data_IF_374810740892
#
_entry.id   IF_374810740892
#
_cell.length_a   1.000
_cell.length_b   1.000
_cell.length_c   1.000
_cell.angle_alpha   90.00
_cell.angle_beta   90.00
_cell.angle_gamma   90.00
#
_symmetry.space_group_name_H-M   'P 1'
#
loop_
_entity.id
_entity.type
_entity.pdbx_description
1 polymer ?
#
# COMPACT_ATOMS: atom_id res chain seq x y z
N UNK A 1 -3.80 37.96 12.16
CA UNK A 1 -5.11 36.87 11.66
C UNK A 1 -4.29 36.50 9.88
N UNK A 2 -3.89 35.29 10.01
CA UNK A 2 -3.39 34.87 8.61
C UNK A 2 -3.71 33.67 8.84
N UNK A 3 -4.22 32.77 8.12
CA UNK A 3 -5.44 31.45 7.34
C UNK A 3 -4.27 31.01 6.95
N UNK A 4 -3.74 29.93 7.13
CA UNK A 4 -2.78 29.16 6.56
C UNK A 4 -3.39 27.88 5.93
N UNK A 5 -3.83 27.61 4.67
CA UNK A 5 -4.58 27.11 3.73
C UNK A 5 -4.00 25.66 4.66
N UNK A 6 -3.72 24.39 5.09
CA UNK A 6 -3.22 23.17 4.99
C UNK A 6 -3.78 22.34 3.91
N UNK A 7 -3.00 22.21 2.92
CA UNK A 7 -3.12 21.80 1.76
C UNK A 7 -3.26 19.64 2.22
N UNK A 8 -4.47 19.41 1.98
CA UNK A 8 -4.74 17.88 2.65
C UNK A 8 -4.00 17.09 1.32
N UNK A 9 -3.03 16.99 1.42
CA UNK A 9 -2.48 15.87 0.73
C UNK A 9 -2.34 14.32 1.29
N UNK A 10 -4.01 14.18 1.74
CA UNK A 10 -3.93 12.16 2.15
C UNK A 10 -3.99 11.36 1.05
N UNK A 11 -4.64 11.46 0.14
CA UNK A 11 -5.90 10.92 -0.48
C UNK A 11 -5.56 10.46 -2.07
N UNK A 12 -4.44 11.54 -2.55
CA UNK A 12 -4.03 11.18 -3.87
C UNK A 12 -2.50 10.27 -3.93
N UNK A 13 -2.09 9.34 -2.98
CA UNK A 13 -1.16 8.81 -3.50
C UNK A 13 -0.70 7.59 -3.65
N UNK A 14 -2.06 6.50 -3.11
CA UNK A 14 -2.48 5.48 -3.59
C UNK A 14 -2.73 5.12 -4.57
N UNK A 15 -3.99 6.25 -5.04
CA UNK A 15 -4.43 5.89 -6.81
C UNK A 15 -3.52 6.61 -7.94
N UNK A 16 -2.30 7.56 -7.01
CA UNK A 16 -1.39 8.07 -8.69
C UNK A 16 -0.63 7.19 -8.86
N UNK A 17 0.16 5.90 -7.86
CA UNK A 17 1.30 4.90 -8.37
C UNK A 17 0.49 4.06 -9.62
N UNK A 18 -1.11 3.89 -9.57
CA UNK A 18 -1.92 3.25 -10.75
C UNK A 18 -1.70 4.30 -12.09
N UNK A 19 -2.42 5.17 -11.71
CA UNK A 19 -2.84 6.40 -12.70
C UNK A 19 -1.81 6.96 -13.29
N UNK A 20 -0.34 6.74 -13.15
CA UNK A 20 0.65 7.88 -14.49
C UNK A 20 0.15 6.65 -15.78
N UNK A 21 0.43 7.92 -16.53
CA UNK A 21 -0.06 7.22 -18.05
C UNK A 21 1.22 6.70 -18.75
N UNK A 22 0.46 5.10 -19.04
CA UNK A 22 1.27 4.29 -19.61
C UNK A 22 1.48 4.96 -21.11
N UNK A 23 2.90 5.41 -20.83
CA UNK A 23 3.70 5.73 -22.39
C UNK A 23 4.46 4.94 -22.62
N UNK A 24 3.42 3.93 -23.84
CA UNK A 24 3.76 3.77 -24.70
C UNK A 24 4.87 3.93 -25.57
N UNK A 25 5.91 3.50 -25.26
CA UNK A 25 7.15 3.87 -25.93
C UNK A 25 6.91 3.14 -27.63
N UNK A 26 6.23 3.81 -28.78
CA UNK A 26 6.09 3.83 -29.80
C UNK A 26 7.91 3.21 -30.97
N UNK A 27 7.46 1.92 -30.66
CA UNK A 27 8.60 1.28 -31.55
C UNK A 27 7.92 1.28 -33.50
N UNK A 28 8.38 2.39 -34.06
CA UNK A 28 7.60 2.98 -35.08
C UNK A 28 8.26 1.81 -36.24
N UNK A 29 7.78 0.66 -36.17
CA UNK A 29 7.87 -0.06 -37.63
C UNK A 29 7.06 -0.09 -38.58
N UNK A 30 7.46 0.45 -40.03
CA UNK A 30 6.36 0.93 -40.50
C UNK A 30 5.75 -0.37 -41.48
N UNK A 31 4.22 -0.62 -40.94
CA UNK A 31 3.47 -1.37 -41.73
C UNK A 31 2.33 -1.25 -41.50
N UNK A 32 1.13 -0.34 -43.11
CA UNK A 32 -0.06 0.66 -42.64
C UNK A 32 -0.85 -0.93 -42.08
N UNK A 33 -1.47 0.00 -41.30
CA UNK A 33 -2.91 -0.98 -40.39
C UNK A 33 -3.62 -1.74 -41.23
N UNK A 34 -3.67 -2.61 -41.37
CA UNK A 34 -5.13 -3.43 -42.04
C UNK A 34 -6.12 -2.67 -41.36
N UNK A 35 -7.02 -2.30 -41.58
CA UNK A 35 -8.50 -1.54 -40.98
C UNK A 35 -9.22 -2.94 -39.93
N UNK A 36 -9.46 -3.04 -39.30
CA UNK A 36 -10.02 -3.56 -38.14
C UNK A 36 -11.65 -4.24 -38.62
N UNK A 37 -11.43 -5.77 -38.99
CA UNK A 37 -12.23 -6.38 -39.40
C UNK A 37 -13.40 -6.21 -38.54
N UNK A 38 -14.51 -5.36 -38.61
CA UNK A 38 -15.26 -5.58 -37.61
C UNK A 38 -16.06 -6.27 -36.67
N UNK A 39 -15.80 -6.57 -35.82
CA UNK A 39 -16.80 -7.55 -34.64
C UNK A 39 -17.52 -6.39 -34.07
N UNK A 40 -18.75 -6.04 -34.30
CA UNK A 40 -19.84 -5.94 -34.00
C UNK A 40 -20.58 -7.08 -33.20
N UNK A 41 -19.95 -6.98 -31.88
CA UNK A 41 -20.25 -7.97 -31.23
C UNK A 41 -20.06 -7.45 -29.50
N UNK A 42 -21.01 -7.04 -28.56
CA UNK A 42 -20.72 -7.32 -26.94
C UNK A 42 -18.84 -7.29 -26.77
N UNK A 43 -18.44 -5.57 -26.30
CA UNK A 43 -16.80 -5.68 -26.24
C UNK A 43 -16.50 -6.59 -25.20
N UNK A 44 -15.40 -6.86 -25.20
CA UNK A 44 -14.54 -8.03 -24.76
C UNK A 44 -14.47 -7.00 -23.31
N UNK A 45 -13.69 -7.94 -22.09
CA UNK A 45 -13.29 -6.85 -20.89
C UNK A 45 -12.11 -6.30 -21.38
N UNK A 46 -11.88 -5.30 -20.61
CA UNK A 46 -10.82 -4.32 -20.93
C UNK A 46 -9.75 -4.10 -19.59
N UNK A 47 -8.63 -4.27 -19.75
CA UNK A 47 -8.04 -3.11 -18.85
C UNK A 47 -8.69 -1.75 -18.12
N UNK A 48 -9.14 -1.37 -19.03
CA UNK A 48 -9.68 -0.63 -18.58
C UNK A 48 -11.16 -0.53 -17.43
N UNK A 49 -12.23 -1.29 -18.46
CA UNK A 49 -13.11 -1.71 -17.03
C UNK A 49 -12.66 -2.05 -15.30
N UNK A 50 -11.65 -3.08 -15.58
CA UNK A 50 -11.20 -3.54 -14.49
C UNK A 50 -10.52 -2.40 -13.79
N UNK A 51 -9.63 -1.26 -14.28
CA UNK A 51 -9.24 -0.09 -13.56
C UNK A 51 -10.28 0.74 -13.47
N UNK A 52 -11.13 0.71 -14.10
CA UNK A 52 -12.56 1.71 -13.56
C UNK A 52 -13.26 1.43 -12.11
N UNK A 53 -13.42 -0.11 -12.24
CA UNK A 53 -13.49 -0.60 -11.31
C UNK A 53 -12.93 -0.64 -9.84
N UNK A 54 -11.73 -0.75 -9.76
CA UNK A 54 -10.55 -0.77 -9.26
C UNK A 54 -10.77 0.64 -8.30
N UNK A 55 -10.97 1.69 -8.84
CA UNK A 55 -10.78 3.09 -8.77
C UNK A 55 -12.56 3.46 -7.93
N UNK A 56 -13.47 2.92 -8.67
CA UNK A 56 -14.81 3.10 -8.05
C UNK A 56 -14.74 2.05 -6.37
N UNK A 57 -13.70 1.27 -5.99
CA UNK A 57 -13.25 0.54 -4.40
C UNK A 57 -14.89 -0.94 -5.01
N UNK A 58 -14.77 -1.30 -6.39
CA UNK A 58 -14.86 -2.86 -6.78
C UNK A 58 -14.30 -3.56 -6.78
N UNK A 59 -13.32 -4.36 -6.22
CA UNK A 59 -11.66 -5.15 -6.32
C UNK A 59 -12.55 -6.20 -6.80
N UNK A 60 -13.81 -6.85 -6.15
CA UNK A 60 -14.09 -7.98 -7.28
C UNK A 60 -14.66 -8.12 -8.77
N UNK A 61 -15.52 -6.91 -9.08
CA UNK A 61 -15.85 -6.96 -10.50
C UNK A 61 -14.22 -6.55 -10.90
N UNK A 62 -13.19 -5.95 -10.84
CA UNK A 62 -12.11 -5.29 -11.39
C UNK A 62 -11.34 -6.86 -11.33
N UNK A 63 -10.93 -7.87 -10.35
CA UNK A 63 -10.62 -8.74 -10.39
C UNK A 63 -11.37 -9.83 -11.65
N UNK A 64 -12.48 -9.59 -11.36
CA UNK A 64 -13.18 -10.70 -12.95
C UNK A 64 -12.63 -10.27 -14.12
N UNK A 65 -12.84 -8.94 -14.18
CA UNK A 65 -12.41 -8.38 -15.66
C UNK A 65 -11.34 -8.61 -15.88
N UNK A 66 -10.17 -8.06 -15.20
CA UNK A 66 -8.68 -8.75 -15.54
C UNK A 66 -8.49 -10.16 -16.18
N UNK A 67 -9.23 -11.38 -15.19
CA UNK A 67 -9.64 -12.63 -15.32
C UNK A 67 -10.18 -12.87 -16.82
N UNK A 68 -10.64 -12.26 -17.41
CA UNK A 68 -11.29 -12.40 -18.46
C UNK A 68 -9.99 -12.04 -19.44
N UNK A 69 -9.45 -11.10 -19.34
CA UNK A 69 -8.66 -10.57 -19.98
C UNK A 69 -7.28 -11.35 -20.27
N UNK A 70 -6.98 -12.05 -19.19
CA UNK A 70 -6.18 -12.97 -18.87
C UNK A 70 -6.30 -14.31 -19.46
N UNK A 71 -7.39 -14.73 -19.84
CA UNK A 71 -8.25 -16.08 -20.45
C UNK A 71 -7.70 -15.65 -22.34
N UNK A 72 -7.48 -14.34 -22.21
CA UNK A 72 -7.32 -14.13 -23.99
C UNK A 72 -6.06 -13.91 -24.51
N UNK A 73 -5.36 -13.61 -22.89
CA UNK A 73 -3.76 -12.81 -23.02
C UNK A 73 -2.98 -13.27 -21.75
N UNK A 74 -3.03 -14.81 -21.67
CA UNK A 74 -2.54 -14.70 -20.18
C UNK A 74 -1.40 -14.45 -19.71
N UNK A 75 -0.28 -13.79 -20.90
CA UNK A 75 1.02 -13.29 -20.63
C UNK A 75 0.67 -11.50 -20.37
N UNK A 76 -0.53 -11.61 -20.34
CA UNK A 76 -0.39 -9.31 -20.04
C UNK A 76 -0.01 -9.31 -18.77
N UNK A 77 1.35 -8.39 -18.88
CA UNK A 77 1.51 -8.03 -17.72
C UNK A 77 1.00 -7.53 -16.81
N UNK A 78 0.11 -5.87 -17.40
CA UNK A 78 -0.72 -4.95 -17.12
C UNK A 78 -1.77 -6.09 -16.03
N UNK A 79 -2.54 -6.60 -16.72
CA UNK A 79 -3.87 -7.66 -16.37
C UNK A 79 -3.36 -8.31 -15.33
N UNK A 80 -2.14 -9.10 -15.12
CA UNK A 80 -1.68 -9.62 -14.21
C UNK A 80 -0.94 -9.02 -13.05
N UNK A 81 -0.39 -7.83 -12.90
CA UNK A 81 -0.08 -6.92 -11.91
C UNK A 81 -1.67 -6.02 -11.42
N UNK A 82 -2.40 -6.10 -12.28
CA UNK A 82 -3.68 -5.10 -11.48
C UNK A 82 -4.50 -6.10 -11.12
N UNK A 83 -4.50 -7.72 -11.89
CA UNK A 83 -5.14 -8.45 -10.67
C UNK A 83 -4.80 -8.98 -9.63
N UNK A 84 -3.27 -8.87 -9.54
CA UNK A 84 -3.07 -9.49 -8.40
C UNK A 84 -2.76 -7.77 -6.80
N UNK A 85 -3.34 -6.73 -7.76
CA UNK A 85 -3.91 -5.66 -6.81
C UNK A 85 -5.10 -5.72 -6.50
N UNK A 86 -6.21 -5.71 -6.80
CA UNK A 86 -7.44 -6.47 -6.85
C UNK A 86 -7.64 -7.75 -5.49
N UNK A 87 -6.76 -8.73 -6.01
CA UNK A 87 -6.41 -9.59 -5.15
C UNK A 87 -5.92 -9.50 -3.41
N UNK A 88 -5.22 -8.52 -3.74
CA UNK A 88 -4.82 -7.71 -2.21
C UNK A 88 -6.02 -6.87 -1.41
N UNK A 89 -6.69 -6.40 -2.23
CA UNK A 89 -7.78 -5.66 -2.09
C UNK A 89 -8.83 -6.93 -1.21
N UNK A 90 -8.62 -8.03 -2.01
CA UNK A 90 -10.18 -8.75 -1.32
C UNK A 90 -9.79 -9.40 -0.14
N UNK A 91 -7.90 -9.72 0.10
CA UNK A 91 -7.41 -10.14 1.11
C UNK A 91 -7.38 -11.10 0.48
N UNK A 92 -7.44 -11.80 -0.31
CA UNK A 92 -7.00 -12.83 -1.19
C UNK A 92 -5.44 -13.13 -1.44
N UNK A 93 -4.32 -13.36 -0.32
CA UNK A 93 -3.50 -13.23 -0.43
C UNK A 93 -2.36 -14.01 -1.28
N UNK A 94 -2.93 -15.40 -1.13
CA UNK A 94 -2.20 -16.63 -2.37
C UNK A 94 -2.45 -16.30 -3.75
N UNK A 95 -3.58 -16.10 -3.76
CA UNK A 95 -3.44 -15.63 -5.10
C UNK A 95 -3.21 -14.22 -5.96
N UNK A 96 -3.20 -13.46 -4.85
CA UNK A 96 -2.13 -12.26 -5.39
C UNK A 96 -0.71 -12.07 -5.44
N UNK A 97 -0.46 -12.81 -4.68
CA UNK A 97 1.00 -13.78 -4.91
C UNK A 97 1.24 -14.20 -6.10
N UNK A 98 0.17 -15.57 -6.63
CA UNK A 98 0.35 -16.12 -8.02
C UNK A 98 0.16 -14.97 -9.34
N UNK A 99 -0.69 -14.04 -9.69
CA UNK A 99 -0.67 -13.28 -10.15
C UNK A 99 1.00 -12.15 -9.96
N UNK A 100 0.61 -11.41 -9.01
CA UNK A 100 2.10 -10.71 -8.56
C UNK A 100 3.52 -11.68 -9.38
N UNK A 101 3.81 -12.76 -9.15
CA UNK A 101 4.94 -13.76 -9.40
C UNK A 101 4.34 -13.39 -11.26
N UNK A 102 3.85 -14.13 -11.64
CA UNK A 102 3.54 -14.41 -12.81
C UNK A 102 3.88 -13.05 -13.42
N UNK A 103 3.50 -11.49 -13.03
CA UNK A 103 3.55 -10.27 -13.69
C UNK A 103 5.60 -10.02 -13.85
N UNK A 104 6.11 -10.32 -12.44
CA UNK A 104 8.03 -10.48 -12.35
C UNK A 104 8.40 -11.31 -13.27
N UNK A 105 7.94 -12.39 -13.42
CA UNK A 105 8.64 -13.10 -14.82
C UNK A 105 8.19 -12.98 -16.17
N UNK A 106 7.58 -12.14 -16.10
CA UNK A 106 7.32 -11.51 -17.48
C UNK A 106 7.91 -9.82 -17.73
N UNK A 107 8.03 -9.21 -16.60
CA UNK A 107 8.57 -7.96 -16.30
C UNK A 107 9.40 -7.31 -15.09
N UNK A 108 10.72 -7.91 -15.46
CA UNK A 108 11.58 -8.52 -13.46
C UNK A 108 12.01 -7.01 -13.08
N UNK A 109 12.02 -6.09 -14.29
CA UNK A 109 12.54 -4.68 -13.90
C UNK A 109 11.82 -3.70 -13.66
N UNK A 110 10.27 -4.01 -13.60
CA UNK A 110 9.58 -3.21 -13.15
C UNK A 110 9.05 -3.06 -11.57
N UNK A 111 9.52 -2.02 -11.19
CA UNK A 111 9.14 -1.64 -9.84
C UNK A 111 7.81 -1.78 -9.18
N UNK A 112 7.18 -1.29 -10.02
CA UNK A 112 5.62 -1.85 -9.81
C UNK A 112 4.85 -3.00 -9.20
N UNK A 113 5.67 -3.73 -10.04
CA UNK A 113 5.28 -5.42 -9.79
C UNK A 113 5.99 -5.70 -8.39
N UNK A 114 7.03 -5.11 -7.94
CA UNK A 114 7.96 -5.39 -6.57
C UNK A 114 7.27 -4.65 -5.21
N UNK A 115 6.55 -3.97 -5.89
CA UNK A 115 5.71 -2.91 -5.18
C UNK A 115 4.20 -4.09 -4.35
N UNK A 116 4.37 -4.32 -5.57
CA UNK A 116 2.82 -5.47 -4.91
C UNK A 116 3.34 -6.64 -4.71
N UNK A 117 4.26 -6.92 -4.65
CA UNK A 117 4.40 -8.70 -4.37
C UNK A 117 4.66 -8.33 -2.70
N UNK A 118 5.26 -6.77 -2.32
CA UNK A 118 5.46 -6.51 -1.20
C UNK A 118 3.82 -7.01 -0.24
N UNK A 119 2.50 -6.30 -0.68
CA UNK A 119 1.37 -6.58 -0.23
C UNK A 119 1.30 -7.73 -0.37
N UNK A 120 1.41 -8.73 -1.47
CA UNK A 120 0.96 -10.01 -1.95
C UNK A 120 1.10 -10.60 -0.88
N UNK A 121 2.76 -10.58 -0.86
CA UNK A 121 3.19 -11.97 0.25
C UNK A 121 3.00 -11.19 1.92
N UNK A 122 2.53 -10.42 2.11
CA UNK A 122 2.12 -9.91 3.27
C UNK A 122 1.03 -10.34 3.82
N UNK A 123 -0.16 -10.05 2.85
CA UNK A 123 -0.89 -10.81 2.41
C UNK A 123 -1.61 -12.24 2.58
N UNK A 124 -0.08 -12.96 2.31
CA UNK A 124 -0.01 -14.46 2.12
C UNK A 124 0.44 -14.64 3.47
N UNK A 125 0.90 -14.29 4.27
CA UNK A 125 1.97 -14.46 5.90
C UNK A 125 3.28 -15.03 5.12
N UNK A 126 3.97 -14.53 3.99
CA UNK A 126 5.15 -14.98 3.59
C UNK A 126 6.26 -13.78 3.96
N UNK A 127 6.30 -14.01 5.10
CA UNK A 127 7.34 -12.42 5.79
C UNK A 127 8.91 -12.53 5.17
N UNK A 128 9.68 -13.27 4.91
CA UNK A 128 10.65 -14.17 4.23
C UNK A 128 10.70 -13.10 2.79
N UNK A 129 9.65 -13.65 1.83
CA UNK A 129 9.81 -12.87 0.69
C UNK A 129 9.49 -11.31 0.85
N UNK A 130 8.46 -11.52 1.35
CA UNK A 130 7.55 -9.73 1.97
C UNK A 130 8.75 -8.49 1.85
N UNK A 131 9.86 -9.13 3.34
CA UNK A 131 11.22 -8.25 3.46
C UNK A 131 12.21 -8.57 2.61
N UNK A 132 12.16 -9.56 1.43
CA UNK A 132 13.24 -9.17 0.66
C UNK A 132 13.08 -8.44 -0.70
N UNK A 133 11.43 -8.45 -1.04
CA UNK A 133 10.65 -7.05 -1.60
C UNK A 133 10.99 -5.58 -1.00
N UNK A 134 10.82 -5.50 0.19
CA UNK A 134 11.15 -4.43 0.79
C UNK A 134 12.79 -3.98 1.01
N UNK A 135 13.82 -4.98 0.65
CA UNK A 135 15.23 -4.39 0.92
C UNK A 135 15.37 -4.01 -0.67
N UNK A 136 14.74 -5.03 -2.01
CA UNK A 136 15.16 -4.15 -3.13
C UNK A 136 14.51 -2.88 -3.39
N UNK A 137 13.51 -2.68 -3.32
CA UNK A 137 12.87 -1.58 -3.33
C UNK A 137 13.62 -0.26 -2.41
N UNK A 138 14.24 -0.79 -1.56
CA UNK A 138 14.84 0.25 -0.39
C UNK A 138 16.29 0.46 -1.38
N UNK A 139 17.01 -0.71 -2.08
CA UNK A 139 18.08 -0.23 -2.91
C UNK A 139 17.41 0.56 -4.18
N UNK A 140 16.93 -0.13 -4.99
CA UNK A 140 15.89 0.71 -6.00
C UNK A 140 16.01 2.47 -5.70
N UNK A 141 15.37 2.55 -4.49
CA UNK A 141 15.23 4.16 -4.20
C UNK A 141 17.18 4.87 -3.89
N UNK A 142 17.42 4.08 -3.59
CA UNK A 142 18.54 4.57 -3.04
C UNK A 142 19.56 4.72 -4.31
N UNK A 143 19.79 3.85 -5.11
CA UNK A 143 20.53 4.19 -6.63
C UNK A 143 19.72 5.04 -6.73
N UNK A 144 18.67 5.68 -6.46
CA UNK A 144 17.78 7.11 -7.65
C UNK A 144 17.26 6.39 -8.78
N UNK A 145 17.11 5.56 -9.26
CA UNK A 145 16.23 5.35 -10.05
C UNK A 145 14.90 5.74 -10.29
N UNK A 146 14.76 6.01 -11.37
CA UNK A 146 13.74 7.19 -11.73
C UNK A 146 12.51 6.90 -11.30
N UNK A 147 11.67 5.70 -11.56
CA UNK A 147 10.64 5.15 -11.33
C UNK A 147 10.60 5.30 -9.32
N UNK A 148 11.71 4.34 -9.12
CA UNK A 148 11.63 4.26 -7.17
C UNK A 148 11.71 5.96 -6.53
N UNK A 149 12.08 6.98 -7.46
CA UNK A 149 11.89 7.96 -7.11
C UNK A 149 10.35 8.91 -6.83
N UNK A 150 9.58 8.15 -7.79
CA UNK A 150 8.30 8.45 -7.88
C UNK A 150 7.50 7.97 -7.17
N UNK A 151 7.82 7.25 -5.98
CA UNK A 151 7.04 7.08 -4.81
C UNK A 151 7.72 7.43 -3.57
N UNK A 152 6.97 8.60 -2.50
CA UNK A 152 7.56 8.39 -1.51
C UNK A 152 7.22 7.14 -0.46
N UNK A 153 6.90 6.23 -0.82
CA UNK A 153 6.26 5.14 0.34
C UNK A 153 5.71 4.34 -0.81
N UNK A 154 5.62 2.83 -0.36
CA UNK A 154 4.60 1.70 -0.60
C UNK A 154 3.94 1.28 0.16
N UNK A 155 2.96 0.31 -0.14
CA UNK A 155 1.88 -0.13 0.38
C UNK A 155 2.74 -1.36 0.69
N UNK A 156 2.91 -1.69 2.34
CA UNK A 156 3.33 -2.63 2.82
C UNK A 156 2.37 -3.87 3.18
N UNK A 157 1.10 -3.71 3.81
CA UNK A 157 -0.10 -4.22 3.93
C UNK A 157 -1.28 -4.02 3.88
N UNK A 158 -2.25 -5.10 3.34
CA UNK A 158 -3.20 -4.32 3.81
C UNK A 158 -4.31 -5.44 4.50
N UNK A 159 -4.81 -5.50 5.61
CA UNK A 159 -5.49 -6.06 6.64
C UNK A 159 -6.52 -6.00 7.02
N UNK A 160 -7.92 -6.47 7.80
CA UNK A 160 -9.34 -6.21 8.34
C UNK A 160 -8.76 -6.21 9.49
N UNK A 161 -9.45 -5.07 10.06
CA UNK A 161 -9.49 -4.52 11.35
C UNK A 161 -11.38 -4.52 11.87
N UNK A 162 -12.02 -5.37 12.09
CA UNK A 162 -13.74 -5.62 12.30
C UNK A 162 -14.20 -5.47 11.09
N UNK A 163 -14.54 -4.53 11.17
CA UNK A 163 -15.65 -4.36 9.52
C UNK A 163 -14.70 -3.50 8.64
N UNK A 164 -13.56 -2.90 9.18
CA UNK A 164 -12.78 -1.74 8.77
C UNK A 164 -11.57 -2.33 7.74
N UNK A 165 -10.94 -1.77 7.16
CA UNK A 165 -9.56 -2.04 6.66
C UNK A 165 -8.63 -1.33 7.06
N UNK A 166 -7.10 -1.92 6.77
CA UNK A 166 -6.33 -0.97 7.44
C UNK A 166 -5.09 -1.07 6.20
N UNK A 167 -4.66 0.41 5.69
CA UNK A 167 -3.60 -0.18 4.52
C UNK A 167 -2.09 0.45 4.99
N UNK A 168 -1.31 -0.29 5.46
CA UNK A 168 -0.22 0.00 6.29
C UNK A 168 0.81 0.26 4.98
N UNK A 169 1.16 1.52 5.28
CA UNK A 169 2.36 2.08 3.89
C UNK A 169 3.33 2.52 4.87
N UNK A 170 4.95 2.07 4.18
CA UNK A 170 6.36 2.37 4.64
C UNK A 170 6.90 3.60 3.30
N UNK A 171 7.45 4.49 4.13
CA UNK A 171 7.77 5.09 3.86
C UNK A 171 9.07 5.16 3.85
N UNK A 172 10.08 5.58 2.38
CA UNK A 172 11.80 5.31 2.00
C UNK A 172 12.62 5.90 2.89
N UNK A 173 11.80 7.19 3.44
CA UNK A 173 12.47 8.29 3.92
C UNK A 173 11.32 8.56 4.97
N UNK A 174 11.87 8.94 6.25
CA UNK A 174 10.80 9.37 7.52
C UNK A 174 9.96 10.81 6.84
N UNK A 175 9.23 10.77 6.56
CA UNK A 175 8.21 12.11 6.04
C UNK A 175 8.03 13.40 7.54
N UNK A 176 8.40 14.64 7.18
CA UNK A 176 8.29 15.80 7.52
C UNK A 176 8.53 15.93 9.19
N UNK A 177 8.12 16.87 9.85
CA UNK A 177 8.62 17.16 10.85
C UNK A 177 8.96 16.66 12.13
N UNK A 178 8.02 15.00 11.83
CA UNK A 178 8.02 14.04 13.12
C UNK A 178 8.82 12.89 12.30
N UNK A 179 9.26 13.05 11.54
CA UNK A 179 9.84 11.53 11.07
C UNK A 179 9.62 10.59 11.34
N UNK A 180 8.02 10.63 10.44
CA UNK A 180 6.57 9.16 10.25
C UNK A 180 7.25 8.72 9.36
N UNK A 181 7.86 7.57 9.67
CA UNK A 181 8.41 6.00 9.15
C UNK A 181 7.27 5.10 9.07
N UNK A 182 6.04 4.75 9.37
CA UNK A 182 5.14 4.23 8.89
C UNK A 182 3.95 5.33 8.74
N UNK A 183 2.91 4.84 7.96
CA UNK A 183 1.16 5.37 7.81
C UNK A 183 -0.18 4.28 7.80
N UNK A 184 -0.53 3.93 8.78
CA UNK A 184 -1.85 2.98 8.44
C UNK A 184 -3.16 4.17 8.44
N UNK A 185 -3.70 3.50 7.43
CA UNK A 185 -4.99 4.44 6.85
C UNK A 185 -6.15 3.17 7.05
N UNK A 186 -6.75 3.72 8.10
CA UNK A 186 -7.82 2.57 8.63
C UNK A 186 -9.41 3.40 7.62
N UNK A 187 -9.96 2.39 6.84
CA UNK A 187 -11.18 2.76 5.86
C UNK A 187 -11.77 1.83 5.97
N UNK A 188 -13.41 2.38 6.05
CA UNK A 188 -14.76 1.99 6.03
C UNK A 188 -14.73 0.58 4.58
N UNK A 189 -16.00 0.01 4.35
CA UNK A 189 -15.82 -0.31 3.33
C UNK A 189 -16.32 0.13 1.99
N UNK A 190 -16.93 0.89 2.35
CA UNK A 190 -16.82 2.20 0.82
C UNK A 190 -15.32 2.46 0.60
N UNK A 191 -14.60 2.63 1.11
CA UNK A 191 -13.00 2.77 1.11
C UNK A 191 -12.96 4.38 1.97
N UNK A 192 -13.84 5.14 2.51
CA UNK A 192 -13.98 6.04 3.05
C UNK A 192 -12.34 6.01 4.31
N UNK A 193 -11.47 6.86 4.10
CA UNK A 193 -10.88 6.99 5.17
C UNK A 193 -11.74 7.61 6.64
N UNK A 194 -11.35 6.96 7.87
CA UNK A 194 -11.66 7.32 9.06
C UNK A 194 -10.71 7.71 9.91
N UNK A 195 -9.18 6.81 9.70
CA UNK A 195 -8.87 7.66 10.47
C UNK A 195 -7.05 7.23 9.99
N UNK A 196 -6.46 7.99 10.53
CA UNK A 196 -4.67 8.09 10.23
C UNK A 196 -3.95 8.06 11.52
N UNK A 197 -2.98 7.15 11.08
CA UNK A 197 -2.35 6.75 12.26
C UNK A 197 -0.66 6.58 11.78
N UNK A 198 0.09 7.59 12.69
CA UNK A 198 1.64 7.86 11.74
C UNK A 198 2.13 7.32 12.73
N UNK A 199 3.29 6.53 12.59
CA UNK A 199 3.99 5.90 13.95
C UNK A 199 5.58 6.74 12.99
N UNK A 200 6.20 7.17 14.24
CA UNK A 200 6.88 8.55 14.00
C UNK A 200 8.08 8.04 15.16
N UNK A 201 9.58 8.73 14.75
CA UNK A 201 11.03 8.41 15.80
C UNK A 201 11.79 9.68 16.02
N UNK A 202 11.48 10.56 16.55
CA UNK A 202 12.22 11.48 16.84
C UNK A 202 13.71 11.12 17.31
N UNK A 203 14.76 11.93 16.58
CA UNK A 203 16.45 11.29 17.31
C UNK A 203 16.45 11.82 18.48
N UNK A 204 15.72 12.94 18.47
CA UNK A 204 16.08 13.60 20.21
C UNK A 204 15.77 12.74 21.08
N UNK A 205 14.50 12.53 21.20
CA UNK A 205 13.76 11.63 22.00
C UNK A 205 13.97 10.34 22.07
N UNK A 206 14.59 9.41 20.57
CA UNK A 206 16.01 8.37 20.64
C UNK A 206 17.23 8.71 21.76
N UNK A 207 17.82 9.43 21.88
CA UNK A 207 19.21 9.55 22.82
C UNK A 207 18.44 9.62 24.02
N UNK A 208 17.42 10.33 24.72
CA UNK A 208 17.00 10.37 25.71
C UNK A 208 16.75 9.47 26.40
N UNK A 209 15.69 8.27 25.59
CA UNK A 209 15.04 7.20 25.59
C UNK A 209 16.29 6.21 25.77
N UNK A 210 17.75 5.96 24.86
CA UNK A 210 18.37 5.17 24.96
C UNK A 210 19.50 4.98 26.30
N UNK A 211 19.60 6.25 27.34
CA UNK A 211 20.44 7.23 27.93
C UNK A 211 19.75 6.05 29.23
N UNK A 212 18.22 6.37 29.22
CA UNK A 212 17.41 5.85 30.03
C UNK A 212 16.78 4.06 30.10
N UNK A 213 16.94 3.78 29.09
CA UNK A 213 17.49 2.34 28.43
C UNK A 213 18.17 1.77 27.91
N UNK A 214 19.32 1.60 28.55
CA UNK A 214 20.54 0.86 27.72
C UNK A 214 20.66 -0.08 27.77
N UNK A 215 19.88 -1.06 28.32
CA UNK A 215 19.26 -2.65 27.72
C UNK A 215 19.01 -2.83 26.63
N UNK A 216 18.15 -2.13 26.34
CA UNK A 216 16.78 -2.31 25.61
C UNK A 216 17.68 -2.08 24.23
N UNK A 217 18.07 -0.86 24.21
CA UNK A 217 18.64 0.15 23.08
C UNK A 217 19.66 -0.75 22.71
N UNK A 218 21.16 -1.23 23.85
CA UNK A 218 21.79 -2.30 23.11
C UNK A 218 21.40 -3.30 22.22
N UNK A 219 19.72 -4.06 23.09
CA UNK A 219 19.36 -4.87 22.32
C UNK A 219 18.66 -4.75 20.97
N UNK A 220 18.91 -2.98 20.19
CA UNK A 220 18.62 -2.72 19.13
C UNK A 220 16.73 -2.09 19.25
N UNK A 221 16.17 -2.31 20.20
CA UNK A 221 15.17 -1.82 20.47
C UNK A 221 15.30 0.15 20.45
N UNK A 222 13.93 0.26 20.33
CA UNK A 222 13.94 2.04 19.89
C UNK A 222 12.26 2.57 20.49
N UNK A 223 12.14 4.13 20.58
CA UNK A 223 11.05 4.15 21.49
C UNK A 223 10.71 4.72 19.67
N UNK A 224 9.09 4.80 19.88
CA UNK A 224 8.21 5.45 18.88
C UNK A 224 6.90 5.87 19.42
N UNK A 225 6.85 6.75 18.67
CA UNK A 225 5.19 8.06 18.93
C UNK A 225 4.71 7.44 17.92
N UNK A 226 3.04 6.90 18.68
CA UNK A 226 2.28 6.46 17.69
C UNK A 226 0.76 7.60 17.87
N UNK A 227 0.31 8.52 17.23
CA UNK A 227 -0.22 9.61 16.58
C UNK A 227 -1.77 9.10 15.59
N UNK A 228 -2.38 8.80 16.76
CA UNK A 228 -3.39 8.88 15.69
C UNK A 228 -4.47 10.46 15.47
N UNK A 229 -5.16 10.37 14.32
CA UNK A 229 -5.89 11.28 13.91
C UNK A 229 -7.13 10.86 13.41
N UNK A 230 -8.17 11.58 13.42
CA UNK A 230 -9.72 11.30 13.21
C UNK A 230 -9.68 12.45 11.67
N UNK A 231 -10.77 11.72 10.98
CA UNK A 231 -10.62 12.02 9.36
C UNK A 231 -10.87 13.82 9.58
N UNK A 232 -10.94 14.33 10.54
CA UNK A 232 -11.47 16.29 10.43
C UNK A 232 -9.64 16.56 10.54
N UNK A 233 -8.83 15.92 10.62
CA UNK A 233 -7.33 16.18 11.22
C UNK A 233 -7.10 16.22 12.71
N UNK A 234 -7.90 16.21 13.82
CA UNK A 234 -8.11 16.46 15.17
C UNK A 234 -7.26 14.93 15.49
N UNK A 235 -5.86 15.84 16.19
CA UNK A 235 -5.40 14.19 17.24
C UNK A 235 -6.53 13.80 17.83
N UNK A 236 -6.72 12.36 17.64
CA UNK A 236 -7.41 11.25 19.08
C UNK A 236 -6.99 10.91 20.10
N UNK A 237 -5.74 10.29 19.26
CA UNK A 237 -4.54 9.56 20.76
C UNK A 237 -3.35 9.90 20.17
N UNK A 238 -2.26 9.55 21.07
CA UNK A 238 -1.03 9.49 21.61
C UNK A 238 -0.53 8.72 22.20
N UNK A 239 0.38 7.76 21.76
CA UNK A 239 1.16 6.99 23.01
C UNK A 239 2.47 6.52 22.72
N UNK A 240 3.50 6.44 23.95
CA UNK A 240 4.70 6.05 23.47
C UNK A 240 4.90 4.38 23.84
N UNK A 241 5.50 4.04 22.93
CA UNK A 241 6.19 2.32 22.64
C UNK A 241 7.32 2.21 22.46
N UNK A 242 7.65 1.20 23.20
CA UNK A 242 9.16 0.70 22.54
C UNK A 242 9.37 -0.61 22.19
N UNK A 243 10.54 -1.25 21.00
CA UNK A 243 10.53 -2.39 20.65
C UNK A 243 11.35 -2.38 19.71
N UNK A 244 11.21 -3.48 18.97
CA UNK A 244 12.25 -3.83 17.57
C UNK A 244 11.53 -2.85 16.27
N UNK A 245 12.42 -2.12 15.80
CA UNK A 245 11.95 -0.98 14.43
C UNK A 245 11.45 -1.97 13.18
N UNK A 246 11.31 -3.03 13.33
CA UNK A 246 10.87 -4.19 12.06
C UNK A 246 9.34 -3.61 11.99
N UNK A 247 8.58 -3.85 10.97
CA UNK A 247 7.14 -4.35 10.64
C UNK A 247 6.45 -5.01 11.09
N UNK A 248 6.49 -5.85 11.59
CA UNK A 248 5.23 -6.65 12.55
C UNK A 248 5.49 -6.18 13.71
N UNK A 249 6.65 -5.74 14.27
CA UNK A 249 6.16 -5.29 15.71
C UNK A 249 5.50 -4.22 15.91
N UNK A 250 5.92 -2.93 14.79
CA UNK A 250 5.46 -1.99 14.68
C UNK A 250 4.00 -2.19 14.27
N UNK A 251 2.95 -2.73 13.28
CA UNK A 251 2.01 -3.23 13.26
C UNK A 251 1.60 -3.89 14.15
N UNK A 252 2.18 -4.60 15.31
CA UNK A 252 1.46 -5.09 16.52
C UNK A 252 0.89 -3.96 17.35
N UNK A 253 1.88 -3.43 17.84
CA UNK A 253 1.70 -1.95 18.23
C UNK A 253 0.56 -1.55 17.90
N UNK A 254 0.57 -1.16 16.09
CA UNK A 254 -0.51 -0.06 16.45
C UNK A 254 -2.01 -0.66 16.04
N UNK A 255 -2.13 -1.87 15.96
CA UNK A 255 -3.58 -3.07 16.19
C UNK A 255 -3.73 -3.24 17.54
N UNK A 256 -2.72 -2.98 18.59
CA UNK A 256 -3.06 -3.15 20.05
C UNK A 256 -3.87 -1.46 20.03
N UNK A 257 -3.15 -0.66 19.43
CA UNK A 257 -3.66 1.10 20.01
C UNK A 257 -5.38 1.45 19.21
N UNK A 258 -5.49 0.51 17.93
CA UNK A 258 -6.84 0.36 17.28
C UNK A 258 -7.70 -0.55 18.15
N UNK A 259 -7.36 -1.48 18.87
CA UNK A 259 -7.87 -1.79 19.53
C UNK A 259 -8.64 -1.47 20.93
N UNK A 260 -7.51 -1.00 21.56
CA UNK A 260 -8.04 -0.21 23.05
C UNK A 260 -8.61 1.38 22.56
N UNK A 261 -9.08 1.80 21.52
CA UNK A 261 -9.13 2.83 21.25
C UNK A 261 -9.94 2.88 20.21
N UNK A 262 -10.86 1.88 20.42
CA UNK A 262 -12.09 1.91 19.21
C UNK A 262 -12.83 3.02 18.65
N UNK A 263 -13.19 3.33 17.32
CA UNK A 263 -13.34 4.31 16.49
C UNK A 263 -15.03 4.25 16.78
N UNK A 264 -15.36 6.16 17.08
CA UNK A 264 -16.43 6.34 17.72
C UNK A 264 -17.99 5.84 16.49
N UNK A 265 -18.78 4.91 16.99
CA UNK A 265 -19.71 4.35 16.26
C UNK A 265 -18.99 2.90 15.62
N UNK A 266 -18.12 2.58 15.82
CA UNK A 266 -17.67 0.69 16.14
C UNK A 266 -18.21 -0.16 16.96
N UNK A 267 -19.27 -0.57 17.11
CA UNK A 267 -19.50 -1.32 18.29
C UNK A 267 -18.37 -2.87 18.65
N UNK A 268 -18.00 -3.15 19.03
CA UNK A 268 -17.38 -4.58 19.12
C UNK A 268 -17.97 -5.36 18.59
N UNK A 269 -17.43 -6.11 17.45
CA UNK A 269 -18.39 -7.66 17.07
C UNK A 269 -18.80 -8.75 18.66
N UNK A 270 -19.65 -8.63 19.51
CA UNK A 270 -19.73 -9.33 20.58
C UNK A 270 -20.41 -9.12 21.66
N UNK A 271 -21.27 -7.85 21.71
CA UNK A 271 -22.16 -7.59 22.89
C UNK A 271 -23.31 -8.25 22.38
N UNK A 272 -23.83 -9.32 22.23
CA UNK A 272 -25.24 -9.40 22.54
C UNK A 272 -24.91 -10.84 22.69
#
# INVERSE_FOLDING_TARGET
MRRSARCGMGSALLLACLAGPFSLGQAQTGVPPNPPVGLSGAGGPTLAQGMAALKDNQPRDALNDFQRVLVSDPNNVAANLLASTAAVELFQGPLAVQYAEKAEKLDPENWKIHTTLVAAYAGAGMKQQRDHERALLRELHGTGAPDARLATGFLVEMFPIGADRVDAIEYFEPLGRFHTYYRFLVRQPDGKRIREIDVQSDDFDQKSWADAHPAEAAAGDRQFQITGHADDGNTVDYRMFSGKPDYDNIRVMVVEALRSHPLPGSQPAGAR
#
